data_IF_931365721219
#
_entry.id   IF_931365721219
#
_cell.length_a   1.000
_cell.length_b   1.000
_cell.length_c   1.000
_cell.angle_alpha   90.00
_cell.angle_beta   90.00
_cell.angle_gamma   90.00
#
_symmetry.space_group_name_H-M   'P 1'
#
loop_
_entity.id
_entity.type
_entity.pdbx_description
1 polymer ?
#
# COMPACT_ATOMS: atom_id res chain seq x y z
N UNK A 1 -5.60 -10.75 -4.12
CA UNK A 1 -5.59 -9.69 -2.31
C UNK A 1 -4.45 -10.22 -1.81
N UNK A 2 -4.91 -10.60 -0.44
CA UNK A 2 -3.96 -11.04 0.82
C UNK A 2 -3.09 -12.14 0.16
N UNK A 3 -3.14 -13.13 -0.64
CA UNK A 3 -2.26 -13.44 -0.85
C UNK A 3 -1.17 -13.55 -1.55
N UNK A 4 -1.43 -11.93 -2.03
CA UNK A 4 -0.61 -11.31 -3.03
C UNK A 4 0.86 -11.65 -2.86
N UNK A 5 1.65 -12.00 -3.59
CA UNK A 5 3.19 -11.94 -3.21
C UNK A 5 4.44 -11.25 -4.77
N UNK A 6 3.27 -11.40 -5.65
CA UNK A 6 4.01 -10.09 -6.70
C UNK A 6 4.21 -8.75 -6.71
N UNK A 7 4.64 -7.92 -5.96
CA UNK A 7 5.13 -6.61 -6.23
C UNK A 7 6.12 -6.07 -6.70
N UNK A 8 5.92 -5.68 -7.86
CA UNK A 8 7.05 -4.74 -8.38
C UNK A 8 7.33 -3.73 -7.99
N UNK A 9 8.33 -3.21 -7.79
CA UNK A 9 8.97 -1.82 -6.99
C UNK A 9 9.31 -1.06 -8.03
N UNK A 10 8.55 0.60 -8.05
CA UNK A 10 8.41 1.62 -9.58
C UNK A 10 9.69 2.94 -8.74
N UNK A 11 10.64 2.49 -9.50
CA UNK A 11 11.62 3.52 -8.67
C UNK A 11 11.59 5.27 -8.95
N UNK A 12 10.08 5.42 -9.34
CA UNK A 12 9.54 6.91 -9.60
C UNK A 12 8.59 7.24 -8.35
N UNK A 13 7.85 6.21 -7.87
CA UNK A 13 7.22 6.07 -6.71
C UNK A 13 7.22 5.38 -6.04
N UNK A 14 8.82 4.85 -5.33
CA UNK A 14 9.62 5.01 -4.79
C UNK A 14 8.57 3.64 -3.72
N UNK A 15 7.93 2.88 -4.42
CA UNK A 15 7.14 1.95 -3.62
C UNK A 15 6.94 0.57 -4.39
N UNK A 16 5.91 -0.32 -4.00
CA UNK A 16 5.74 -1.94 -4.66
C UNK A 16 4.53 -1.66 -5.03
N UNK A 17 4.30 -1.83 -6.42
CA UNK A 17 2.61 -2.10 -6.78
C UNK A 17 2.04 -3.14 -7.07
N UNK A 18 1.12 -3.96 -6.73
CA UNK A 18 0.43 -4.82 -7.43
C UNK A 18 -0.34 -4.60 -8.54
N UNK A 19 -0.24 -5.44 -9.36
CA UNK A 19 -0.89 -5.36 -10.88
C UNK A 19 -2.60 -5.68 -10.38
N UNK A 20 -2.22 -6.72 -9.37
CA UNK A 20 -3.54 -7.60 -9.04
C UNK A 20 -4.65 -6.31 -8.48
N UNK A 21 -4.31 -5.71 -7.88
CA UNK A 21 -4.86 -4.61 -7.20
C UNK A 21 -5.54 -3.97 -7.88
N UNK A 22 -5.01 -3.19 -8.99
CA UNK A 22 -5.98 -2.46 -10.53
C UNK A 22 -6.65 -3.51 -11.23
N UNK A 23 -6.45 -4.76 -11.11
CA UNK A 23 -7.50 -5.40 -11.49
C UNK A 23 -9.00 -5.55 -10.67
N UNK A 24 -8.84 -5.94 -9.13
CA UNK A 24 -9.66 -6.13 -8.40
C UNK A 24 -10.11 -4.99 -8.14
N UNK A 25 -9.82 -3.78 -8.01
CA UNK A 25 -10.55 -2.28 -7.99
C UNK A 25 -11.40 -2.21 -9.55
N UNK A 26 -11.18 -2.65 -10.78
CA UNK A 26 -11.76 -2.66 -12.06
C UNK A 26 -12.93 -3.64 -11.60
N UNK A 27 -12.85 -4.86 -11.06
CA UNK A 27 -14.21 -5.76 -10.63
C UNK A 27 -15.15 -5.04 -9.49
N UNK A 28 -14.21 -4.20 -8.82
CA UNK A 28 -15.44 -3.51 -7.42
C UNK A 28 -15.90 -2.23 -8.17
N UNK A 29 -16.05 -2.06 -9.29
CA UNK A 29 -16.58 -1.37 -9.45
C UNK A 29 -15.85 0.48 -9.74
N UNK A 30 -13.93 0.61 -9.68
CA UNK A 30 -13.38 1.20 -9.89
C UNK A 30 -12.42 1.21 -10.36
N UNK A 31 -12.57 2.18 -11.69
CA UNK A 31 -11.14 2.20 -12.69
C UNK A 31 -10.51 3.06 -12.10
N UNK A 32 -8.99 2.83 -12.24
CA UNK A 32 -7.53 3.24 -11.76
C UNK A 32 -6.73 3.73 -12.81
N UNK A 33 -6.63 4.90 -13.44
CA UNK A 33 -5.62 5.33 -14.39
C UNK A 33 -4.49 6.28 -14.02
N UNK A 34 -3.17 5.53 -13.76
CA UNK A 34 -2.53 6.24 -13.37
C UNK A 34 -1.09 6.94 -14.42
N UNK A 35 -1.00 8.30 -14.57
CA UNK A 35 0.33 9.13 -15.06
C UNK A 35 1.00 9.50 -14.68
N UNK A 36 2.27 8.64 -14.76
CA UNK A 36 3.36 8.80 -14.34
C UNK A 36 4.05 10.39 -14.71
N UNK A 37 4.61 11.65 -14.38
CA UNK A 37 4.78 12.65 -14.12
C UNK A 37 6.21 12.90 -13.92
N UNK A 38 6.91 12.51 -15.02
CA UNK A 38 8.60 13.23 -15.56
C UNK A 38 8.55 14.52 -15.31
N UNK A 39 7.88 15.23 -15.96
CA UNK A 39 8.06 16.64 -16.13
C UNK A 39 7.14 17.73 -15.75
N UNK A 40 6.97 18.35 -15.47
CA UNK A 40 5.50 19.61 -15.48
C UNK A 40 4.60 19.22 -16.89
N UNK A 41 5.24 19.03 -17.88
CA UNK A 41 4.17 19.10 -19.07
C UNK A 41 3.57 17.60 -18.84
N UNK A 42 4.44 16.84 -18.53
CA UNK A 42 3.72 15.12 -18.26
C UNK A 42 2.43 15.74 -17.21
N UNK A 43 2.54 16.02 -16.22
CA UNK A 43 1.76 16.71 -14.56
C UNK A 43 0.32 17.21 -15.39
N UNK A 44 1.01 18.50 -16.63
CA UNK A 44 -0.38 19.12 -17.22
C UNK A 44 -1.37 18.29 -18.05
N UNK A 45 -0.66 17.14 -18.95
CA UNK A 45 -1.40 16.31 -19.64
C UNK A 45 -2.07 15.36 -19.18
N UNK A 46 -1.95 14.86 -18.07
CA UNK A 46 -2.30 13.75 -17.01
C UNK A 46 -3.25 14.89 -16.03
N UNK A 47 -3.29 16.42 -16.01
CA UNK A 47 -4.43 16.97 -15.08
C UNK A 47 -5.19 17.41 -16.35
N UNK A 48 -5.12 17.04 -17.36
CA UNK A 48 -6.03 17.80 -18.97
C UNK A 48 -6.97 16.56 -18.93
N UNK A 49 -6.77 15.55 -18.43
CA UNK A 49 -7.71 13.82 -18.41
C UNK A 49 -8.63 14.16 -16.74
N UNK A 50 -8.36 14.96 -15.83
CA UNK A 50 -9.46 15.09 -15.12
C UNK A 50 -10.10 15.92 -15.11
N UNK A 51 -11.37 15.81 -14.55
CA UNK A 51 -12.86 16.64 -15.09
C UNK A 51 -12.87 18.16 -13.78
N UNK A 52 -13.46 18.85 -14.37
CA UNK A 52 -13.34 20.11 -12.96
C UNK A 52 -14.65 19.17 -12.10
N UNK A 53 -14.01 19.61 -10.94
CA UNK A 53 -14.76 19.13 -9.62
C UNK A 53 -14.45 17.50 -9.22
N UNK A 54 -14.08 16.55 -9.77
CA UNK A 54 -13.79 14.96 -10.17
C UNK A 54 -12.39 15.33 -8.73
N UNK A 55 -12.30 14.50 -8.03
CA UNK A 55 -11.48 14.12 -7.16
C UNK A 55 -10.31 13.18 -7.48
N UNK A 56 -8.91 13.17 -7.51
CA UNK A 56 -8.09 12.62 -8.09
C UNK A 56 -7.48 12.74 -6.70
N UNK A 57 -5.85 11.31 -7.32
CA UNK A 57 -4.91 11.05 -6.37
C UNK A 57 -3.89 12.17 -6.79
N UNK A 58 -3.08 12.29 -5.48
CA UNK A 58 -1.84 12.89 -6.19
C UNK A 58 -0.60 12.28 -5.26
N UNK A 59 0.25 11.82 -6.21
CA UNK A 59 1.62 11.41 -5.59
C UNK A 59 2.72 12.70 -5.92
N UNK A 60 3.29 13.08 -4.38
CA UNK A 60 4.11 14.22 -4.64
C UNK A 60 5.14 13.64 -3.09
N UNK A 61 6.79 14.24 -3.33
CA UNK A 61 7.29 14.29 -2.31
C UNK A 61 7.03 15.11 -0.88
N UNK A 62 6.80 14.48 0.12
CA UNK A 62 6.61 14.92 1.51
C UNK A 62 7.21 16.27 1.62
N UNK A 63 8.38 16.23 1.52
CA UNK A 63 9.62 17.27 1.19
C UNK A 63 8.73 18.75 1.16
N UNK A 64 7.65 18.45 0.03
CA UNK A 64 7.16 19.45 -0.12
C UNK A 64 5.86 19.85 0.18
N UNK A 65 5.25 19.06 0.65
CA UNK A 65 4.00 19.15 1.45
C UNK A 65 4.13 20.14 2.88
N UNK A 66 3.38 21.04 2.91
CA UNK A 66 3.47 21.70 4.07
C UNK A 66 2.39 21.55 5.23
N UNK A 67 1.45 20.43 5.20
CA UNK A 67 1.29 19.71 6.40
C UNK A 67 1.71 18.51 6.59
N UNK A 68 2.54 17.77 6.12
CA UNK A 68 3.03 16.80 6.49
C UNK A 68 4.27 16.65 7.51
N UNK A 69 4.62 15.74 7.99
CA UNK A 69 5.80 15.99 9.05
C UNK A 69 7.28 16.03 8.82
N UNK A 70 7.38 15.68 7.69
CA UNK A 70 8.42 15.49 6.22
C UNK A 70 8.96 16.87 5.88
N UNK A 71 7.66 18.02 6.14
CA UNK A 71 7.89 18.73 5.30
C UNK A 71 8.91 19.73 5.63
N UNK A 72 10.07 19.52 4.69
CA UNK A 72 11.38 20.75 4.78
C UNK A 72 11.95 20.22 5.60
N UNK A 73 12.06 18.36 6.10
CA UNK A 73 12.96 17.52 6.81
C UNK A 73 13.57 16.71 5.77
N UNK A 74 12.54 15.92 5.28
CA UNK A 74 13.13 14.38 4.62
C UNK A 74 11.85 14.17 3.26
N UNK A 75 12.84 13.76 2.57
CA UNK A 75 12.18 13.51 1.22
C UNK A 75 11.64 11.90 1.48
N UNK A 76 10.33 11.69 0.82
CA UNK A 76 10.00 10.66 0.83
C UNK A 76 8.15 10.82 0.22
N UNK A 77 8.27 9.60 -0.42
CA UNK A 77 7.02 9.77 -1.40
C UNK A 77 5.49 9.62 -0.22
N UNK A 78 4.78 10.42 -0.76
CA UNK A 78 2.92 10.84 -0.48
C UNK A 78 1.86 10.65 -0.97
N UNK A 79 0.94 10.10 -0.70
CA UNK A 79 -0.49 10.47 -1.68
C UNK A 79 -1.45 11.22 -0.98
N UNK A 80 -2.21 11.64 -1.35
CA UNK A 80 -3.06 13.01 -1.00
C UNK A 80 -4.05 12.91 -2.12
N UNK A 81 -5.52 13.10 -1.84
CA UNK A 81 -6.34 13.04 -2.65
C UNK A 81 -6.98 14.92 -2.94
N UNK A 82 -6.81 15.19 -4.10
CA UNK A 82 -7.31 16.29 -4.38
C UNK A 82 -8.62 16.60 -5.58
N UNK A 83 -9.43 17.70 -4.93
CA UNK A 83 -10.53 18.37 -5.82
C UNK A 83 -10.10 18.93 -7.13
N UNK A 84 -10.13 18.98 -8.42
CA UNK A 84 -10.10 19.62 -9.36
C UNK A 84 -11.09 20.56 -9.16
N UNK A 85 -10.01 21.82 -9.20
CA UNK A 85 -10.69 23.25 -9.58
C UNK A 85 -10.15 23.96 -10.71
N UNK A 86 -11.06 24.82 -11.34
CA UNK A 86 -10.45 25.47 -12.49
C UNK A 86 -9.90 26.37 -12.75
N UNK A 87 -9.00 27.10 -11.62
CA UNK A 87 -7.96 27.48 -11.05
C UNK A 87 -7.40 27.88 -9.44
N UNK A 88 -6.56 28.02 -9.26
CA UNK A 88 -5.97 28.42 -8.37
C UNK A 88 -5.33 27.08 -7.24
N UNK A 89 -6.52 27.03 -6.11
CA UNK A 89 -5.79 26.28 -4.86
C UNK A 89 -6.96 25.16 -5.17
N UNK A 90 -6.64 23.30 -4.98
CA UNK A 90 -7.12 22.27 -4.88
C UNK A 90 -7.81 22.08 -3.29
N UNK A 91 -8.65 21.82 -3.28
CA UNK A 91 -9.23 21.13 -1.55
C UNK A 91 -8.57 20.08 -1.70
N UNK A 92 -8.00 20.04 -0.45
CA UNK A 92 -7.43 18.06 -0.23
C UNK A 92 -7.70 17.77 1.10
N UNK A 93 -7.32 16.59 0.75
CA UNK A 93 -8.16 15.49 1.73
C UNK A 93 -6.49 14.76 1.99
N UNK A 94 -6.16 14.58 3.31
CA UNK A 94 -5.14 13.48 3.67
C UNK A 94 -5.61 12.54 4.33
N UNK A 95 -5.83 10.83 3.94
CA UNK A 95 -6.11 10.13 4.99
C UNK A 95 -4.96 9.41 5.75
N UNK A 96 -3.48 9.82 5.49
CA UNK A 96 -2.83 9.50 6.36
C UNK A 96 -2.18 9.58 7.85
N UNK A 97 -2.71 11.54 7.45
CA UNK A 97 -2.99 11.81 8.50
C UNK A 97 -4.28 12.48 9.22
N UNK A 98 -5.28 11.90 8.26
CA UNK A 98 -6.66 12.23 8.43
C UNK A 98 -7.15 13.97 8.35
N UNK A 99 -6.21 14.32 7.83
CA UNK A 99 -6.35 16.32 7.38
C UNK A 99 -7.26 16.35 6.23
N UNK A 100 -8.14 17.16 6.57
CA UNK A 100 -9.38 17.96 5.74
C UNK A 100 -8.97 19.19 5.80
N UNK A 101 -9.78 20.02 4.68
CA UNK A 101 -9.37 21.14 4.46
C UNK A 101 -8.32 22.05 4.22
N UNK A 102 -7.19 21.22 4.04
CA UNK A 102 -5.84 21.55 3.68
C UNK A 102 -6.27 21.98 2.19
N UNK A 103 -5.31 22.95 1.49
CA UNK A 103 -5.42 22.91 0.23
C UNK A 103 -3.76 23.04 -0.51
N UNK A 104 -3.59 22.87 -1.69
CA UNK A 104 -2.27 23.15 -2.37
C UNK A 104 -2.56 23.96 -3.92
N UNK A 105 -1.66 24.46 -4.21
CA UNK A 105 -1.22 25.21 -5.38
C UNK A 105 -1.35 24.27 -6.19
N UNK A 106 -2.21 24.68 -7.34
CA UNK A 106 -2.55 24.08 -8.72
C UNK A 106 -0.62 23.88 -9.36
N UNK A 107 -0.25 25.23 -9.59
CA UNK A 107 1.27 25.43 -9.88
C UNK A 107 2.08 24.56 -9.12
N UNK A 108 1.86 24.01 -7.80
CA UNK A 108 3.00 23.20 -6.96
C UNK A 108 2.76 21.69 -7.43
N UNK A 109 1.34 21.68 -7.45
CA UNK A 109 0.91 20.24 -7.95
C UNK A 109 1.69 20.28 -9.43
N UNK A 110 1.58 20.72 -10.44
CA UNK A 110 2.08 20.24 -11.54
C UNK A 110 3.27 20.67 -11.79
N UNK A 111 3.92 21.13 -10.91
CA UNK A 111 5.45 21.02 -10.62
C UNK A 111 6.41 20.07 -10.22
N UNK A 112 5.26 19.81 -9.22
CA UNK A 112 6.28 18.32 -8.08
C UNK A 112 5.09 16.97 -8.16
N UNK A 113 4.55 16.72 -9.05
CA UNK A 113 3.62 15.85 -9.01
C UNK A 113 4.35 14.70 -9.39
N UNK A 114 4.69 13.37 -8.81
CA UNK A 114 5.57 12.19 -9.95
C UNK A 114 4.84 11.70 -10.52
N UNK A 115 3.08 11.33 -9.70
CA UNK A 115 2.21 10.77 -10.36
C UNK A 115 0.55 11.39 -10.46
N UNK A 116 -0.36 11.46 -11.44
CA UNK A 116 -1.06 11.92 -10.83
C UNK A 116 -2.22 10.85 -11.17
N UNK A 117 -3.28 10.73 -10.31
CA UNK A 117 -3.81 9.35 -10.53
C UNK A 117 -5.08 9.33 -10.75
N UNK A 118 -5.84 9.37 -11.44
CA UNK A 118 -7.56 9.27 -11.59
C UNK A 118 -8.26 7.88 -11.25
N UNK A 119 -9.73 8.30 -11.00
CA UNK A 119 -10.07 7.34 -10.23
C UNK A 119 -11.57 7.46 -10.67
N UNK A 120 -12.24 6.62 -11.21
CA UNK A 120 -13.58 6.53 -11.81
C UNK A 120 -14.41 5.56 -11.05
N UNK A 121 -15.81 5.52 -11.09
CA UNK A 121 -16.87 4.78 -10.92
C UNK A 121 -17.25 4.25 -12.06
N UNK A 122 -17.30 2.92 -12.13
CA UNK A 122 -17.35 2.16 -13.00
C UNK A 122 -18.97 1.16 -13.06
N UNK A 123 -19.46 1.03 -13.39
CA UNK A 123 -20.05 -0.34 -13.12
C UNK A 123 -19.15 -2.15 -12.94
N UNK A 124 -19.54 -2.18 -11.59
CA UNK A 124 -18.68 -3.80 -11.22
C UNK A 124 -18.88 -4.71 -12.36
N UNK A 125 -17.94 -5.42 -12.20
CA UNK A 125 -18.17 -6.80 -13.26
C UNK A 125 -18.84 -7.56 -12.40
N UNK A 126 -19.66 -8.51 -13.11
CA UNK A 126 -20.92 -9.29 -12.70
C UNK A 126 -19.58 -10.01 -11.86
N UNK A 127 -20.12 -10.07 -10.43
CA UNK A 127 -19.18 -10.95 -9.49
C UNK A 127 -20.43 -12.33 -9.40
N UNK A 128 -20.37 -13.52 -9.85
CA UNK A 128 -21.19 -14.63 -9.58
C UNK A 128 -20.51 -15.27 -9.06
N UNK A 129 -19.44 -14.84 -8.19
CA UNK A 129 -18.87 -15.62 -7.33
C UNK A 129 -19.57 -15.26 -5.48
N UNK A 130 -19.63 -16.05 -5.02
CA UNK A 130 -20.20 -16.38 -3.83
C UNK A 130 -19.11 -15.62 -2.96
N UNK A 131 -19.15 -14.45 -1.79
CA UNK A 131 -17.89 -13.91 -1.26
C UNK A 131 -17.12 -14.65 -0.39
N UNK A 132 -17.82 -16.26 0.25
CA UNK A 132 -17.38 -17.69 0.80
C UNK A 132 -16.16 -17.81 0.01
N UNK A 133 -17.07 -18.11 -1.19
CA UNK A 133 -15.88 -18.50 -1.81
C UNK A 133 -14.64 -17.89 -2.39
N UNK A 134 -14.50 -16.71 -2.76
CA UNK A 134 -13.53 -15.80 -2.81
C UNK A 134 -12.70 -15.76 -1.10
N UNK A 135 -13.34 -15.26 -0.30
CA UNK A 135 -12.08 -15.93 0.60
C UNK A 135 -11.75 -17.25 0.61
N UNK A 136 -12.65 -17.99 0.15
CA UNK A 136 -11.66 -19.45 0.39
C UNK A 136 -10.64 -19.88 -0.22
N UNK A 137 -11.05 -19.32 -1.74
CA UNK A 137 -10.12 -19.29 -3.33
C UNK A 137 -8.61 -18.21 -2.08
N UNK A 138 -8.96 -16.97 -1.81
CA UNK A 138 -7.76 -16.36 -1.24
C UNK A 138 -7.05 -16.80 0.35
N UNK A 139 -7.54 -18.19 1.12
CA UNK A 139 -6.58 -18.60 1.34
C UNK A 139 -6.33 -19.57 1.06
N UNK A 140 -6.39 -20.43 -0.05
CA UNK A 140 -6.11 -21.51 -1.05
C UNK A 140 -4.77 -20.63 -1.18
N UNK A 141 -4.80 -19.66 -1.80
CA UNK A 141 -3.75 -18.88 -2.30
C UNK A 141 -2.74 -18.50 -1.46
N UNK A 142 -3.03 -18.09 -0.06
CA UNK A 142 -2.03 -17.43 0.80
C UNK A 142 -1.44 -19.12 1.42
N UNK A 143 -2.19 -20.00 1.64
CA UNK A 143 -1.25 -21.29 1.89
C UNK A 143 -0.12 -21.73 0.91
N UNK A 144 -0.26 -21.25 -0.16
CA UNK A 144 0.76 -21.61 -1.25
C UNK A 144 1.52 -20.33 -1.19
N UNK A 145 1.17 -19.48 -1.31
CA UNK A 145 2.24 -17.96 -1.13
C UNK A 145 2.79 -17.89 -0.01
N UNK A 146 2.57 -17.59 1.14
CA UNK A 146 2.83 -17.28 2.64
C UNK A 146 4.20 -18.02 2.72
N UNK A 147 4.52 -19.42 1.89
CA UNK A 147 6.24 -20.19 2.50
C UNK A 147 7.29 -19.60 0.90
N UNK A 148 6.93 -19.22 0.60
CA UNK A 148 7.56 -18.17 -0.85
C UNK A 148 7.74 -16.93 -0.28
N UNK A 149 6.84 -16.17 0.47
CA UNK A 149 6.80 -14.91 1.23
C UNK A 149 8.29 -15.00 2.17
N UNK A 150 7.70 -15.87 3.20
CA UNK A 150 8.73 -16.25 4.14
C UNK A 150 10.46 -16.27 3.79
N UNK A 151 10.38 -17.22 2.49
CA UNK A 151 12.17 -17.26 2.19
C UNK A 151 12.60 -15.69 1.41
N UNK A 152 11.00 -15.13 0.91
CA UNK A 152 11.70 -13.56 0.47
C UNK A 152 11.68 -12.56 1.09
N UNK A 153 11.48 -12.38 2.09
CA UNK A 153 11.65 -11.97 3.78
C UNK A 153 13.12 -12.80 3.81
N UNK A 154 13.66 -13.91 4.11
CA UNK A 154 14.57 -14.40 4.63
C UNK A 154 15.54 -13.93 4.19
N UNK A 155 16.06 -14.03 2.47
CA UNK A 155 17.18 -13.51 1.78
C UNK A 155 17.38 -11.63 1.95
N UNK A 156 15.99 -11.38 1.98
CA UNK A 156 16.09 -9.84 2.33
C UNK A 156 16.99 -9.71 3.93
N UNK A 157 16.34 -10.07 4.58
CA UNK A 157 17.46 -10.05 5.97
C UNK A 157 18.96 -10.50 5.79
N UNK A 158 19.29 -11.32 4.97
CA UNK A 158 20.37 -11.84 4.64
C UNK A 158 20.93 -10.85 3.79
N UNK A 159 20.27 -9.84 2.95
CA UNK A 159 20.55 -8.85 1.96
C UNK A 159 20.91 -7.61 2.80
N UNK A 160 19.96 -7.39 3.66
CA UNK A 160 20.40 -5.84 4.37
C UNK A 160 21.52 -6.56 5.62
N UNK A 161 21.98 -7.69 5.90
CA UNK A 161 22.67 -7.89 6.70
C UNK A 161 24.57 -7.31 6.03
N UNK A 162 24.85 -7.86 4.93
CA UNK A 162 25.54 -7.90 3.93
C UNK A 162 25.69 -6.04 3.34
N UNK A 163 25.13 -5.48 3.69
CA UNK A 163 25.30 -4.18 2.85
C UNK A 163 24.35 -2.96 3.18
N UNK A 164 24.24 -1.84 2.79
CA UNK A 164 23.74 -0.24 3.20
C UNK A 164 22.45 -0.36 3.39
N UNK A 165 22.05 1.27 4.07
CA UNK A 165 21.09 0.80 4.56
C UNK A 165 19.47 0.87 3.52
N UNK A 166 20.10 1.25 1.97
CA UNK A 166 19.13 1.21 0.91
C UNK A 166 18.07 -0.52 0.83
N UNK A 167 18.37 -1.64 1.13
CA UNK A 167 18.07 -2.69 0.89
C UNK A 167 16.96 -2.60 2.28
N UNK A 168 17.83 -2.41 3.59
CA UNK A 168 16.65 -2.30 4.46
C UNK A 168 15.36 -1.37 4.14
N UNK A 169 15.96 -0.08 3.55
CA UNK A 169 14.42 0.30 3.15
C UNK A 169 13.45 0.35 2.27
N UNK A 170 14.45 -0.78 1.30
CA UNK A 170 13.16 -1.50 0.45
C UNK A 170 12.58 -2.34 1.22
N UNK A 171 12.72 -3.68 2.34
CA UNK A 171 12.61 -4.46 2.63
C UNK A 171 11.51 -3.74 3.72
N UNK A 172 11.83 -2.66 4.15
CA UNK A 172 10.66 -1.81 5.00
C UNK A 172 9.50 -0.84 4.07
N UNK A 173 9.61 -0.38 2.98
CA UNK A 173 7.92 -0.43 1.71
C UNK A 173 7.61 -1.78 1.10
N UNK A 174 8.02 -2.78 0.82
CA UNK A 174 7.88 -4.20 0.45
C UNK A 174 6.86 -4.25 2.11
N UNK A 175 7.18 -4.52 3.09
CA UNK A 175 6.23 -5.03 4.03
C UNK A 175 4.96 -3.75 4.13
N UNK A 176 5.46 -2.60 3.81
CA UNK A 176 4.48 -1.67 3.62
C UNK A 176 3.06 -1.99 2.79
N UNK A 177 3.30 -2.68 1.55
CA UNK A 177 2.32 -3.02 0.80
C UNK A 177 1.90 -3.96 0.83
N UNK A 178 2.52 -5.45 1.82
CA UNK A 178 1.94 -6.34 2.41
C UNK A 178 1.00 -5.65 3.20
N UNK A 179 0.87 -4.83 4.49
CA UNK A 179 0.37 -4.35 5.33
C UNK A 179 -1.37 -3.44 4.20
N UNK A 180 -1.22 -2.58 3.33
CA UNK A 180 -1.83 -2.14 2.78
C UNK A 180 -2.91 -3.23 1.92
N UNK A 181 -2.38 -4.68 1.40
CA UNK A 181 -2.91 -5.34 1.27
C UNK A 181 -3.92 -6.22 2.09
N UNK A 182 -3.56 -6.45 3.46
CA UNK A 182 -4.14 -6.86 4.47
C UNK A 182 -5.09 -5.73 5.09
N UNK A 183 -4.96 -4.93 4.38
CA UNK A 183 -6.49 -3.98 5.49
C UNK A 183 -7.36 -3.54 3.84
N UNK A 184 -6.92 -3.91 2.73
CA UNK A 184 -7.88 -4.27 1.69
C UNK A 184 -8.72 -5.52 1.80
N UNK A 185 -8.30 -6.71 2.05
CA UNK A 185 -8.31 -7.85 2.78
C UNK A 185 -9.49 -7.86 3.81
N UNK A 186 -9.33 -7.10 4.52
CA UNK A 186 -9.94 -6.48 6.02
C UNK A 186 -11.22 -6.06 5.45
N UNK A 187 -11.05 -4.65 4.84
CA UNK A 187 -12.51 -3.86 4.36
C UNK A 187 -13.02 -4.69 3.24
N UNK A 188 -12.68 -5.76 2.20
CA UNK A 188 -13.52 -7.11 1.85
C UNK A 188 -13.96 -8.04 2.74
N UNK A 189 -13.84 -8.58 4.22
CA UNK A 189 -14.23 -9.02 4.91
C UNK A 189 -15.48 -8.16 5.35
N UNK A 190 -15.45 -7.49 5.89
CA UNK A 190 -16.09 -6.35 6.54
C UNK A 190 -17.40 -6.03 6.13
N UNK A 191 -16.88 -5.40 4.37
CA UNK A 191 -17.96 -5.26 3.65
C UNK A 191 -19.19 -6.06 3.10
N UNK A 192 -18.47 -7.24 3.26
CA UNK A 192 -19.51 -8.61 2.92
C UNK A 192 -19.55 -9.51 4.61
N UNK A 193 -19.53 -8.54 5.80
CA UNK A 193 -19.91 -9.43 6.91
C UNK A 193 -19.18 -10.93 6.97
N UNK A 194 -18.30 -10.76 6.56
CA UNK A 194 -17.61 -12.12 6.92
C UNK A 194 -16.07 -11.98 7.98
N UNK A 195 -15.81 -10.55 8.55
CA UNK A 195 -15.41 -10.27 9.29
C UNK A 195 -14.70 -11.15 10.26
N UNK A 196 -15.78 -11.93 10.89
CA UNK A 196 -16.22 -12.75 12.36
C UNK A 196 -15.67 -14.11 11.84
N UNK A 197 -15.17 -14.55 10.81
CA UNK A 197 -15.09 -15.76 10.09
C UNK A 197 -13.74 -16.29 10.00
N UNK A 198 -12.71 -14.74 9.56
CA UNK A 198 -10.87 -14.26 10.13
C UNK A 198 -10.86 -13.35 10.89
N UNK A 199 -10.48 -13.62 12.46
CA UNK A 199 -10.84 -13.38 13.41
C UNK A 199 -9.42 -12.19 13.41
N UNK A 200 -8.73 -13.27 12.57
CA UNK A 200 -7.04 -12.21 12.42
C UNK A 200 -6.75 -11.13 11.98
N UNK A 201 -7.75 -10.48 11.09
CA UNK A 201 -8.45 -9.04 10.28
C UNK A 201 -8.66 -8.61 11.32
N UNK A 202 -9.56 -8.62 12.14
CA UNK A 202 -9.96 -7.27 13.17
C UNK A 202 -9.08 -7.78 14.20
N UNK A 203 -8.04 -7.86 14.57
CA UNK A 203 -7.20 -7.64 15.59
C UNK A 203 -6.37 -6.69 15.08
N UNK A 204 -6.54 -5.13 16.16
CA UNK A 204 -5.55 -4.09 15.75
C UNK A 204 -4.28 -4.81 16.50
N UNK A 205 -3.57 -5.75 16.99
CA UNK A 205 -2.53 -5.82 17.18
C UNK A 205 -1.69 -6.68 16.63
N UNK A 206 -2.61 -7.45 15.56
CA UNK A 206 -2.30 -8.05 14.26
C UNK A 206 -0.99 -6.84 13.58
N UNK A 207 -2.44 -5.38 13.23
CA UNK A 207 -1.50 -4.19 12.14
C UNK A 207 -0.15 -3.88 12.87
N UNK A 208 -0.62 -3.88 13.84
CA UNK A 208 0.75 -2.86 14.82
C UNK A 208 2.19 -3.91 15.10
N UNK A 209 2.06 -5.19 14.98
CA UNK A 209 3.10 -6.02 14.78
C UNK A 209 3.57 -6.19 13.34
N UNK A 210 2.49 -5.86 12.37
CA UNK A 210 3.49 -5.60 10.94
C UNK A 210 3.48 -4.66 10.68
N UNK A 211 3.76 -3.30 11.19
CA UNK A 211 3.61 -1.75 11.55
C UNK A 211 5.55 -1.94 12.27
N UNK A 212 5.01 -2.96 13.40
CA UNK A 212 6.51 -2.72 13.56
C UNK A 212 7.75 -3.63 13.17
N UNK A 213 7.05 -4.66 12.46
CA UNK A 213 8.18 -4.87 11.06
C UNK A 213 8.71 -4.14 10.10
N UNK A 214 7.80 -3.29 9.58
CA UNK A 214 8.17 -2.01 8.71
C UNK A 214 9.09 -1.31 9.33
N UNK A 215 8.92 -0.59 10.55
CA UNK A 215 9.56 0.05 11.37
C UNK A 215 11.08 -0.40 11.73
N UNK A 216 11.16 -1.49 11.95
CA UNK A 216 11.88 -2.53 12.43
C UNK A 216 13.21 -2.49 11.31
N UNK A 217 12.64 -2.46 10.02
CA UNK A 217 13.58 -2.49 8.64
C UNK A 217 14.13 -0.94 8.36
N UNK A 218 13.24 0.07 8.35
CA UNK A 218 13.43 1.29 8.45
C UNK A 218 14.32 2.18 9.61
N UNK A 219 14.15 1.31 10.88
CA UNK A 219 15.70 1.27 12.03
C UNK A 219 16.90 0.84 11.69
N UNK A 220 16.57 -0.50 11.26
CA UNK A 220 18.12 -1.14 10.48
C UNK A 220 18.73 -0.63 9.54
N UNK A 221 17.74 0.51 8.39
CA UNK A 221 18.29 1.55 7.17
C UNK A 221 19.20 2.22 7.87
N UNK A 222 19.02 2.91 9.11
CA UNK A 222 19.82 4.03 9.89
C UNK A 222 20.79 3.64 11.08
N UNK A 223 20.70 1.92 11.57
CA UNK A 223 21.37 1.55 12.31
C UNK A 223 22.99 0.93 12.39
N UNK A 224 24.18 1.35 13.26
CA UNK A 224 25.32 0.69 13.16
C UNK A 224 24.98 -0.84 13.25
N UNK A 225 23.73 -1.36 14.84
CA UNK A 225 23.75 -2.44 15.08
C UNK A 225 22.54 -3.23 14.57
N UNK A 226 22.67 -4.17 13.13
CA UNK A 226 21.57 -4.37 12.61
C UNK A 226 21.64 -5.97 12.74
N UNK A 227 22.58 -7.01 13.15
CA UNK A 227 22.74 -8.28 13.24
C UNK A 227 20.92 -8.79 14.52
N UNK A 228 21.26 -7.92 15.65
CA UNK A 228 19.88 -8.32 16.27
C UNK A 228 18.96 -7.43 15.97
N UNK A 229 18.58 -6.70 15.55
CA UNK A 229 17.73 -6.53 15.04
C UNK A 229 16.78 -7.02 13.61
N UNK A 230 17.85 -7.49 12.70
CA UNK A 230 17.37 -8.65 11.48
C UNK A 230 17.05 -9.38 12.66
N UNK A 231 17.99 -10.08 13.17
CA UNK A 231 17.13 -11.54 13.72
C UNK A 231 15.59 -11.41 14.31
N UNK A 232 15.27 -10.52 15.36
CA UNK A 232 14.13 -10.10 15.55
C UNK A 232 13.20 -10.11 14.69
N UNK A 233 13.74 -9.31 13.92
CA UNK A 233 12.70 -8.90 12.35
C UNK A 233 12.63 -10.39 11.88
N UNK A 234 13.41 -11.46 11.59
CA UNK A 234 13.12 -12.73 10.90
C UNK A 234 12.13 -13.35 11.91
N UNK A 235 12.02 -13.46 13.26
CA UNK A 235 11.40 -14.05 13.87
C UNK A 235 9.61 -13.55 14.02
N UNK A 236 9.70 -11.94 14.07
CA UNK A 236 8.44 -11.67 13.63
C UNK A 236 7.43 -12.20 12.50
N UNK A 237 8.52 -11.60 11.81
CA UNK A 237 7.84 -12.38 10.14
C UNK A 237 7.60 -13.67 10.07
N UNK A 238 8.01 -14.07 10.91
CA UNK A 238 7.77 -15.94 11.28
C UNK A 238 6.64 -16.28 11.21
N UNK A 239 6.74 -15.56 12.84
CA UNK A 239 5.04 -15.76 13.87
C UNK A 239 4.04 -15.09 12.82
N UNK A 240 4.09 -14.15 12.02
CA UNK A 240 3.25 -13.18 11.63
C UNK A 240 2.27 -14.34 10.42
N UNK A 241 3.23 -14.81 9.78
CA UNK A 241 2.85 -15.82 8.53
C UNK A 241 2.46 -16.64 9.30
N UNK A 242 2.77 -17.62 10.41
CA UNK A 242 2.60 -18.76 10.35
C UNK A 242 0.78 -18.41 11.13
N UNK A 243 0.41 -17.14 11.92
CA UNK A 243 -0.53 -16.96 12.33
C UNK A 243 -1.87 -16.74 10.86
N UNK A 244 -1.79 -16.40 10.02
CA UNK A 244 -2.31 -16.31 8.82
C UNK A 244 -2.54 -17.44 8.04
N UNK A 245 -1.30 -18.47 8.02
CA UNK A 245 -1.47 -19.90 7.63
C UNK A 245 -2.06 -20.58 8.87
N UNK A 246 -2.66 -20.17 9.51
CA UNK A 246 -3.49 -20.71 10.41
C UNK A 246 -4.80 -20.58 10.21
N UNK A 247 -4.98 -19.19 10.23
CA UNK A 247 -6.25 -18.57 10.08
C UNK A 247 -6.88 -19.02 8.41
N UNK A 248 -6.07 -19.49 7.60
CA UNK A 248 -5.83 -19.87 6.31
C UNK A 248 -6.86 -21.19 6.39
N UNK A 249 -5.62 -22.07 7.38
CA UNK A 249 -6.22 -23.32 7.11
C UNK A 249 -7.47 -23.48 7.94
N UNK A 250 -7.40 -23.06 8.91
CA UNK A 250 -8.76 -23.11 9.49
C UNK A 250 -10.34 -23.04 9.16
N UNK A 251 -10.27 -21.72 8.05
CA UNK A 251 -11.36 -21.59 7.27
C UNK A 251 -11.26 -22.51 6.25
N UNK A 252 -10.04 -23.03 5.77
CA UNK A 252 -10.37 -23.88 4.73
C UNK A 252 -10.99 -25.15 5.03
N UNK A 253 -11.04 -25.59 6.12
CA UNK A 253 -10.98 -26.99 6.79
C UNK A 253 -12.49 -27.16 7.50
N UNK A 254 -13.22 -25.60 7.54
CA UNK A 254 -14.68 -25.72 8.32
C UNK A 254 -15.53 -25.27 7.38
N UNK A 255 -15.35 -25.32 6.52
CA UNK A 255 -16.42 -25.02 5.19
C UNK A 255 -16.35 -26.13 3.77
#
# INVERSE_FOLDING_TARGET
MWSETDFRYDPVRKTYLSRRMIDDLARSGAQMRIYLCASPQDAEEAFSHVEEGEVFLVGMDAFDLSWAPLYNLMHGPHYFLAQKRAEGEFPCFDPTYSLQGVSISQKIVLERAFDITRLRKIPPAPDDSCPKECVRRECRAALKSHPILLQAFGHRIEECAMRDGERAALAARYADALISNRYLFRYYLEKHRLIGVLDLFSDKKFYAEWTAVKNGFYKVSVSAAKEALLFELGERVESLLGREMRAARKFSENV
#
